data_IF_511691199268
#
_entry.id   IF_511691199268
#
_cell.length_a   1.000
_cell.length_b   1.000
_cell.length_c   1.000
_cell.angle_alpha   90.00
_cell.angle_beta   90.00
_cell.angle_gamma   90.00
#
_symmetry.space_group_name_H-M   'P 1'
#
loop_
_entity.id
_entity.type
_entity.pdbx_description
1 polymer ?
#
# COMPACT_ATOMS: atom_id res chain seq x y z
N UNK A 1 -7.50 -1.95 27.16
CA UNK A 1 -6.32 -2.90 26.79
C UNK A 1 -5.43 -2.07 25.77
N UNK A 2 -4.29 -2.61 26.21
CA UNK A 2 -3.07 -2.00 25.42
C UNK A 2 -2.87 -2.86 24.03
N UNK A 3 -3.31 -2.17 23.12
CA UNK A 3 -3.16 -2.71 21.85
C UNK A 3 -1.55 -2.63 21.23
N UNK A 4 -0.95 -3.46 21.65
CA UNK A 4 0.85 -3.75 21.75
C UNK A 4 1.01 -4.27 20.48
N UNK A 5 1.01 -3.84 18.91
CA UNK A 5 1.74 -4.50 17.68
C UNK A 5 2.64 -5.33 18.23
N UNK A 6 1.98 -6.78 17.89
CA UNK A 6 3.38 -7.71 18.72
C UNK A 6 3.66 -8.39 16.64
N UNK A 7 4.67 -7.47 16.31
CA UNK A 7 5.05 -8.13 15.44
C UNK A 7 6.48 -8.48 15.71
N UNK A 8 7.23 -7.98 16.95
CA UNK A 8 8.14 -9.05 17.66
C UNK A 8 8.25 -9.83 18.63
N UNK A 9 7.41 -10.38 18.82
CA UNK A 9 6.56 -11.50 19.67
C UNK A 9 5.70 -12.73 18.92
N UNK A 10 5.53 -13.58 19.52
CA UNK A 10 4.18 -14.74 19.54
C UNK A 10 3.13 -14.03 19.34
N UNK A 11 1.89 -13.97 18.61
CA UNK A 11 0.81 -13.80 19.22
C UNK A 11 0.23 -14.66 20.50
N UNK A 12 -0.30 -13.58 21.55
CA UNK A 12 -0.52 -14.60 22.62
C UNK A 12 -2.20 -13.71 22.92
N UNK A 13 -3.36 -14.29 23.43
CA UNK A 13 -4.48 -13.54 23.75
C UNK A 13 -4.94 -14.55 24.40
N UNK A 14 -6.47 -14.33 25.59
CA UNK A 14 -6.85 -15.77 26.66
C UNK A 14 -7.81 -15.93 25.98
N UNK A 15 -8.25 -16.35 24.84
CA UNK A 15 -9.12 -16.24 23.73
C UNK A 15 -8.54 -17.78 22.31
N UNK A 16 -7.02 -17.36 22.50
CA UNK A 16 -6.46 -18.02 20.87
C UNK A 16 -6.47 -19.45 20.88
N UNK A 17 -6.47 -19.45 19.83
CA UNK A 17 -6.78 -21.15 19.29
C UNK A 17 -4.85 -21.37 19.31
N UNK A 18 -4.60 -23.38 18.85
CA UNK A 18 -3.00 -22.79 18.43
C UNK A 18 -2.39 -22.60 17.19
N UNK A 19 -3.38 -22.55 16.36
CA UNK A 19 -3.14 -21.77 15.05
C UNK A 19 -2.37 -20.35 14.95
N UNK A 20 -3.54 -19.75 15.84
CA UNK A 20 -2.71 -18.23 15.88
C UNK A 20 -1.58 -17.88 16.33
N UNK A 21 -0.63 -18.99 17.32
CA UNK A 21 0.43 -19.08 16.95
C UNK A 21 1.47 -19.08 15.97
N UNK A 22 1.16 -19.92 15.39
CA UNK A 22 1.80 -20.15 13.76
C UNK A 22 1.39 -18.35 13.06
N UNK A 23 0.30 -17.75 12.65
CA UNK A 23 -0.13 -16.51 12.13
C UNK A 23 1.07 -15.27 12.71
N UNK A 24 1.97 -15.14 11.91
CA UNK A 24 2.78 -14.05 11.58
C UNK A 24 4.55 -14.84 11.90
N UNK A 25 4.29 -16.10 12.46
CA UNK A 25 5.67 -16.57 13.13
C UNK A 25 6.87 -16.92 12.43
N UNK A 26 6.57 -16.34 11.10
CA UNK A 26 7.96 -16.31 10.46
C UNK A 26 8.92 -17.42 10.16
N UNK A 27 8.28 -18.51 9.86
CA UNK A 27 8.67 -20.17 9.87
C UNK A 27 9.40 -20.28 11.12
N UNK A 28 9.30 -19.71 11.92
CA UNK A 28 10.25 -20.37 13.06
C UNK A 28 9.31 -21.08 14.11
N UNK A 29 8.54 -21.76 14.10
CA UNK A 29 8.04 -22.96 15.21
C UNK A 29 7.50 -23.81 14.32
N UNK A 30 7.79 -23.93 12.94
CA UNK A 30 7.55 -24.74 11.98
C UNK A 30 7.49 -24.62 10.13
N UNK A 31 7.24 -25.75 9.61
CA UNK A 31 6.78 -25.31 8.04
C UNK A 31 5.36 -25.95 7.95
N UNK A 32 4.32 -25.39 7.76
CA UNK A 32 3.41 -25.61 7.38
C UNK A 32 3.27 -25.97 5.72
N UNK A 33 2.74 -27.62 5.99
CA UNK A 33 2.36 -28.22 5.00
C UNK A 33 1.03 -28.34 3.99
N UNK A 34 -0.12 -28.12 5.09
CA UNK A 34 -1.66 -27.98 4.29
C UNK A 34 -2.31 -26.61 5.05
N UNK A 35 -2.98 -26.48 4.66
CA UNK A 35 -4.01 -25.16 5.20
C UNK A 35 -5.15 -25.03 4.71
N UNK A 36 -5.96 -25.16 5.60
CA UNK A 36 -7.54 -24.82 5.53
C UNK A 36 -8.23 -23.69 6.18
N UNK A 37 -8.47 -22.88 4.48
CA UNK A 37 -8.79 -21.55 5.26
C UNK A 37 -10.07 -21.32 4.61
N UNK A 38 -11.43 -20.44 5.50
CA UNK A 38 -12.47 -20.10 5.05
C UNK A 38 -12.44 -19.05 3.85
N UNK A 39 -13.22 -19.16 3.19
CA UNK A 39 -13.04 -18.40 1.54
C UNK A 39 -14.86 -17.80 1.83
N UNK A 40 -14.74 -16.51 1.33
CA UNK A 40 -15.66 -15.30 1.11
C UNK A 40 -15.89 -15.71 -0.28
N UNK A 41 -17.54 -14.87 -0.36
CA UNK A 41 -17.93 -14.65 -1.78
C UNK A 41 -17.05 -13.73 -2.24
N UNK A 42 -16.54 -14.29 -3.89
CA UNK A 42 -16.18 -13.33 -4.82
C UNK A 42 -16.82 -11.89 -5.02
N UNK A 43 -16.62 -10.40 -4.42
CA UNK A 43 -17.02 -9.83 -5.02
C UNK A 43 -17.25 -9.14 -6.62
N UNK A 44 -19.00 -9.26 -6.95
CA UNK A 44 -19.18 -9.20 -8.63
C UNK A 44 -18.68 -7.99 -9.23
N UNK A 45 -17.95 -7.16 -8.57
CA UNK A 45 -17.49 -5.49 -9.39
C UNK A 45 -16.49 -5.14 -8.16
N UNK A 46 -15.16 -4.94 -9.01
CA UNK A 46 -13.88 -5.12 -8.19
C UNK A 46 -13.45 -3.54 -9.33
N UNK A 47 -13.86 -2.12 -8.47
CA UNK A 47 -12.67 -1.09 -9.00
C UNK A 47 -11.80 -1.02 -8.08
N UNK A 48 -10.67 -0.27 -9.07
CA UNK A 48 -9.04 0.19 -8.62
C UNK A 48 -9.29 1.47 -8.77
N UNK A 49 -8.80 2.29 -7.71
CA UNK A 49 -8.60 3.89 -8.00
C UNK A 49 -7.32 4.87 -7.37
N UNK A 50 -6.42 4.94 -8.20
CA UNK A 50 -4.83 5.56 -8.01
C UNK A 50 -5.18 7.12 -8.03
N UNK A 51 -5.14 7.40 -6.78
CA UNK A 51 -4.77 9.00 -6.45
C UNK A 51 -3.51 9.35 -6.12
N UNK A 52 -3.39 10.61 -6.99
CA UNK A 52 -2.04 11.17 -6.61
C UNK A 52 -2.13 12.52 -6.35
N UNK A 53 -0.91 12.98 -5.06
CA UNK A 53 -1.01 13.64 -4.54
C UNK A 53 0.16 14.73 -4.76
N UNK A 54 0.50 15.85 -4.68
CA UNK A 54 2.10 16.84 -4.70
C UNK A 54 2.70 16.68 -3.56
N UNK A 55 1.94 16.23 -2.44
CA UNK A 55 2.50 16.22 -1.08
C UNK A 55 2.19 15.15 -0.31
N UNK A 56 2.94 14.69 1.05
CA UNK A 56 2.33 13.52 1.75
C UNK A 56 1.69 14.09 2.86
N UNK A 57 1.63 15.17 3.21
CA UNK A 57 0.57 15.70 3.78
C UNK A 57 -0.83 15.57 3.69
N UNK A 58 -0.84 15.88 2.25
CA UNK A 58 -2.46 15.98 1.43
C UNK A 58 -2.65 14.25 1.17
N UNK A 59 -2.35 13.44 0.82
CA UNK A 59 -2.31 12.40 0.90
C UNK A 59 -2.72 11.44 2.43
N UNK A 60 -1.61 12.00 3.27
CA UNK A 60 -1.98 11.25 4.82
C UNK A 60 -3.49 12.02 5.00
N UNK A 61 -4.19 13.02 4.70
CA UNK A 61 -5.01 13.47 4.89
C UNK A 61 -6.22 13.03 4.32
N UNK A 62 -6.09 12.55 2.58
CA UNK A 62 -6.81 11.86 1.99
C UNK A 62 -7.20 11.23 2.49
N UNK A 63 -6.03 9.61 3.47
CA UNK A 63 -6.28 8.46 4.04
C UNK A 63 -6.91 8.70 5.07
N UNK A 64 -6.22 9.68 6.40
CA UNK A 64 -7.52 10.01 7.38
C UNK A 64 -8.72 9.27 6.83
N UNK A 65 -9.33 10.75 5.82
CA UNK A 65 -10.71 11.27 5.58
C UNK A 65 -11.87 10.10 4.44
N UNK A 66 -10.81 9.32 4.00
CA UNK A 66 -11.61 7.96 3.49
C UNK A 66 -11.75 7.37 3.62
N UNK A 67 -11.14 6.66 4.98
CA UNK A 67 -11.36 5.27 5.52
C UNK A 67 -13.02 5.64 6.27
N UNK A 68 -13.30 6.61 7.21
CA UNK A 68 -14.45 6.46 7.41
C UNK A 68 -15.90 6.28 6.59
N UNK A 69 -15.59 7.09 5.06
CA UNK A 69 -16.75 7.24 4.10
C UNK A 69 -16.58 6.07 3.34
N UNK A 70 -15.67 5.33 2.99
CA UNK A 70 -16.11 4.41 2.11
C UNK A 70 -16.37 3.03 3.09
N UNK A 71 -17.35 2.16 2.53
CA UNK A 71 -17.87 1.34 3.42
C UNK A 71 -17.14 -0.36 2.47
N UNK A 72 -17.08 -0.11 1.18
CA UNK A 72 -16.40 -0.85 0.33
C UNK A 72 -14.86 -1.43 0.08
N UNK A 73 -14.40 -0.33 0.82
CA UNK A 73 -12.64 -0.26 0.47
C UNK A 73 -12.35 -1.62 0.88
N UNK A 74 -11.73 -2.59 0.10
CA UNK A 74 -11.04 -3.66 0.43
C UNK A 74 -9.85 -3.42 0.69
N UNK A 75 -8.91 -2.41 0.12
CA UNK A 75 -7.50 -2.42 -0.13
C UNK A 75 -7.10 -0.41 0.48
N UNK A 76 -6.39 -0.17 0.98
CA UNK A 76 -5.85 1.19 0.89
C UNK A 76 -4.39 0.92 0.84
N UNK A 77 -3.57 1.30 -0.35
CA UNK A 77 -1.96 1.48 -0.37
C UNK A 77 -1.80 2.76 -0.67
N UNK A 78 -0.25 2.70 0.27
CA UNK A 78 0.33 4.10 -0.11
C UNK A 78 2.07 3.66 -0.87
N UNK A 79 2.13 4.93 -1.31
CA UNK A 79 3.44 4.89 -2.38
C UNK A 79 3.72 6.30 -1.96
N UNK A 80 5.44 6.41 -1.94
CA UNK A 80 5.88 7.55 -1.69
C UNK A 80 6.01 8.38 -2.69
N UNK A 81 6.83 9.32 -2.16
CA UNK A 81 7.81 9.78 -3.79
C UNK A 81 9.04 9.28 -4.40
N UNK A 82 9.67 8.45 -3.05
CA UNK A 82 10.43 7.05 -3.49
C UNK A 82 10.68 6.39 -4.36
N UNK A 83 8.94 5.83 -4.09
CA UNK A 83 8.63 4.40 -4.95
C UNK A 83 8.41 5.08 -6.32
N UNK A 84 7.57 5.88 -6.50
CA UNK A 84 7.40 6.65 -7.96
C UNK A 84 8.11 6.99 -8.26
N UNK A 85 9.71 7.59 -7.88
CA UNK A 85 10.89 7.85 -8.20
C UNK A 85 11.42 6.60 -9.22
N UNK A 86 11.37 5.60 -8.60
CA UNK A 86 11.58 3.95 -8.63
C UNK A 86 10.89 4.11 -9.79
N UNK A 87 9.39 3.89 -9.96
CA UNK A 87 8.94 3.56 -11.01
C UNK A 87 9.12 4.23 -12.16
N UNK A 88 9.09 5.64 -12.13
CA UNK A 88 9.68 6.34 -13.29
C UNK A 88 10.93 5.78 -13.87
N UNK A 89 12.02 5.67 -13.07
CA UNK A 89 13.45 5.10 -13.43
C UNK A 89 13.16 4.09 -14.14
N UNK A 90 12.40 2.82 -13.82
CA UNK A 90 12.12 1.64 -14.02
C UNK A 90 11.53 1.80 -15.62
N UNK A 91 10.50 2.19 -15.78
CA UNK A 91 10.09 2.55 -17.09
C UNK A 91 10.60 3.07 -18.05
N UNK A 92 11.98 3.97 -17.57
CA UNK A 92 12.45 4.35 -18.75
C UNK A 92 13.87 3.41 -18.78
N UNK A 93 14.21 2.61 -18.63
CA UNK A 93 15.36 2.13 -18.44
C UNK A 93 15.12 0.61 -18.55
N UNK A 94 14.22 -0.19 -18.57
CA UNK A 94 13.48 -1.28 -18.96
C UNK A 94 12.35 -1.73 -19.68
N UNK A 95 12.47 -2.29 -20.69
CA UNK A 95 11.28 -2.92 -21.60
C UNK A 95 10.22 -3.29 -20.56
N UNK A 96 10.62 -4.42 -19.68
CA UNK A 96 9.85 -5.30 -18.70
C UNK A 96 8.75 -3.91 -18.37
N UNK A 97 8.99 -2.98 -17.63
CA UNK A 97 8.12 -1.74 -17.00
C UNK A 97 7.57 -0.69 -18.20
N UNK A 98 7.71 -0.99 -19.56
CA UNK A 98 6.76 -0.16 -20.38
C UNK A 98 5.88 0.20 -20.68
N UNK A 99 4.90 -1.04 -20.03
CA UNK A 99 3.52 -0.82 -20.09
C UNK A 99 2.85 -0.05 -18.90
N UNK A 100 3.73 0.20 -17.53
CA UNK A 100 3.78 1.54 -16.39
C UNK A 100 3.19 2.32 -17.01
N UNK A 101 1.97 3.29 -16.79
CA UNK A 101 1.51 4.28 -17.04
C UNK A 101 2.61 5.32 -16.40
N UNK A 102 2.70 6.39 -17.60
CA UNK A 102 3.71 7.49 -17.62
C UNK A 102 3.11 8.13 -15.85
N UNK A 103 3.53 8.30 -15.21
CA UNK A 103 3.42 9.16 -13.83
C UNK A 103 3.96 10.32 -14.32
N UNK A 104 2.99 11.42 -13.77
CA UNK A 104 3.16 13.21 -13.86
C UNK A 104 4.31 13.22 -12.76
N UNK A 105 5.47 14.24 -13.67
CA UNK A 105 6.25 14.51 -12.49
C UNK A 105 6.02 15.80 -11.55
N UNK A 106 4.95 16.03 -11.15
CA UNK A 106 3.88 16.87 -9.80
C UNK A 106 3.56 15.41 -9.16
N UNK A 107 3.34 14.73 -9.41
CA UNK A 107 2.98 13.52 -8.43
C UNK A 107 3.62 12.96 -7.46
N UNK A 108 3.95 13.02 -6.24
CA UNK A 108 4.87 12.50 -5.28
C UNK A 108 4.22 11.92 -4.36
N UNK A 109 2.93 11.12 -4.65
CA UNK A 109 2.56 10.47 -3.58
C UNK A 109 1.18 10.06 -4.48
N UNK A 110 1.21 8.37 -4.03
CA UNK A 110 0.06 7.58 -4.81
C UNK A 110 -0.63 6.91 -3.66
N UNK A 111 -2.05 7.42 -3.67
CA UNK A 111 -3.12 6.37 -2.33
C UNK A 111 -3.74 5.75 -3.74
N UNK A 112 -3.78 3.98 -3.39
CA UNK A 112 -4.58 3.12 -4.38
C UNK A 112 -5.90 2.87 -3.24
N UNK A 113 -6.74 2.91 -3.82
CA UNK A 113 -8.05 2.51 -3.05
C UNK A 113 -8.40 1.54 -3.78
N UNK A 114 -8.75 -0.01 -3.14
CA UNK A 114 -9.89 -0.96 -3.97
C UNK A 114 -11.15 -1.32 -3.54
N UNK A 115 -11.94 -0.80 -4.18
CA UNK A 115 -13.82 -0.93 -3.86
C UNK A 115 -14.34 -2.15 -4.10
N UNK A 116 -14.56 -3.30 -3.35
CA UNK A 116 -15.07 -4.27 -3.54
C UNK A 116 -16.71 -3.83 -3.26
N UNK A 117 -17.02 -4.53 -4.36
CA UNK A 117 -18.78 -4.11 -4.47
C UNK A 117 -19.87 -5.04 -4.84
N UNK A 118 -21.12 -4.88 -4.21
CA UNK A 118 -21.97 -5.98 -5.35
C UNK A 118 -22.39 -5.56 -6.36
N UNK A 119 -22.38 -4.39 -7.14
CA UNK A 119 -22.64 -4.09 -8.22
C UNK A 119 -21.99 -2.26 -8.20
N UNK A 120 -22.56 -2.40 -10.11
CA UNK A 120 -21.92 -0.82 -10.57
C UNK A 120 -22.09 0.37 -9.70
N UNK A 121 -23.16 0.36 -9.23
CA UNK A 121 -24.20 1.32 -8.80
C UNK A 121 -23.98 1.67 -7.68
N UNK A 122 -23.36 0.79 -6.38
CA UNK A 122 -22.65 0.67 -4.97
C UNK A 122 -21.51 0.95 -5.62
N UNK A 123 -20.20 0.53 -6.32
CA UNK A 123 -19.35 1.31 -6.67
C UNK A 123 -19.42 2.78 -7.30
N UNK A 124 -20.02 3.11 -8.28
CA UNK A 124 -20.29 4.31 -8.79
C UNK A 124 -20.29 5.32 -7.38
N UNK A 125 -21.43 4.91 -6.27
CA UNK A 125 -21.48 5.58 -5.09
C UNK A 125 -20.11 5.66 -4.71
N UNK A 126 -19.70 4.88 -4.13
CA UNK A 126 -18.61 4.80 -3.62
C UNK A 126 -17.61 5.64 -3.79
N UNK A 127 -16.99 5.44 -5.57
CA UNK A 127 -16.54 6.22 -6.61
C UNK A 127 -17.08 7.48 -6.19
N UNK A 128 -17.81 8.21 -5.71
CA UNK A 128 -18.87 9.76 -6.08
C UNK A 128 -17.78 10.11 -4.03
N UNK A 129 -17.92 9.40 -3.40
CA UNK A 129 -17.62 9.77 -2.26
C UNK A 129 -15.95 9.83 -2.18
N UNK A 130 -15.11 8.79 -2.86
CA UNK A 130 -13.69 8.86 -2.65
C UNK A 130 -13.79 10.09 -3.63
N UNK A 131 -14.07 10.53 -4.55
CA UNK A 131 -13.81 12.00 -5.12
C UNK A 131 -14.08 13.28 -4.65
N UNK A 132 -14.99 13.21 -3.77
CA UNK A 132 -15.29 14.22 -2.89
C UNK A 132 -14.48 14.13 -1.78
N UNK A 133 -13.77 13.42 -1.31
CA UNK A 133 -13.09 13.32 -0.52
C UNK A 133 -11.11 14.03 -0.97
N UNK A 134 -11.35 13.32 -2.17
CA UNK A 134 -10.39 13.50 -2.81
C UNK A 134 -9.82 14.76 -3.19
N UNK A 135 -10.78 15.92 -3.82
CA UNK A 135 -11.15 17.15 -3.79
C UNK A 135 -10.83 17.85 -2.24
N UNK A 136 -11.68 17.71 -1.36
CA UNK A 136 -11.22 18.41 -0.36
C UNK A 136 -9.59 17.93 0.37
N UNK A 137 -9.07 16.90 -0.14
CA UNK A 137 -7.69 16.91 0.17
C UNK A 137 -6.59 17.19 -0.67
N UNK A 138 -7.37 18.15 -1.56
CA UNK A 138 -6.58 18.44 -2.66
C UNK A 138 -5.41 17.45 -3.47
N UNK A 139 -5.96 16.36 -3.79
CA UNK A 139 -6.00 15.63 -4.64
C UNK A 139 -5.86 16.44 -6.16
N UNK A 140 -5.39 14.90 -7.23
CA UNK A 140 -5.34 15.63 -8.25
C UNK A 140 -6.36 14.76 -9.33
N UNK A 141 -7.60 15.34 -9.41
CA UNK A 141 -8.29 14.78 -9.99
C UNK A 141 -8.32 14.34 -11.37
N UNK A 142 -7.23 15.52 -12.26
CA UNK A 142 -6.99 15.61 -13.17
C UNK A 142 -5.86 14.11 -13.77
N UNK A 143 -5.70 13.81 -12.59
CA UNK A 143 -4.40 12.33 -13.28
C UNK A 143 -4.86 11.11 -12.25
N UNK A 144 -5.92 11.10 -11.84
CA UNK A 144 -6.48 10.08 -10.85
C UNK A 144 -6.98 8.62 -12.07
N UNK A 145 -6.40 7.68 -12.01
CA UNK A 145 -6.62 6.43 -12.73
C UNK A 145 -7.82 5.38 -11.87
N UNK A 146 -8.80 5.21 -12.85
CA UNK A 146 -9.72 4.94 -12.39
C UNK A 146 -10.02 3.41 -13.45
N UNK A 147 -9.48 2.37 -12.44
CA UNK A 147 -9.53 0.70 -13.74
C UNK A 147 -11.08 -0.05 -13.35
N UNK A 148 -11.78 0.00 -14.14
CA UNK A 148 -13.25 -0.63 -14.03
C UNK A 148 -13.18 -2.26 -14.95
N UNK A 149 -12.06 -2.07 -15.71
CA UNK A 149 -11.93 -3.16 -16.40
C UNK A 149 -11.02 -4.15 -16.83
N UNK A 150 -11.14 -5.72 -16.67
CA UNK A 150 -9.99 -6.33 -16.46
C UNK A 150 -8.78 -5.63 -16.91
N UNK A 151 -8.23 -5.32 -18.31
CA UNK A 151 -7.22 -4.71 -18.51
C UNK A 151 -6.85 -3.57 -17.72
N UNK A 152 -7.45 -3.04 -17.32
CA UNK A 152 -7.16 -1.58 -16.44
C UNK A 152 -6.33 -2.04 -14.57
N UNK A 153 -7.13 -3.08 -14.52
CA UNK A 153 -7.06 -3.81 -12.76
C UNK A 153 -5.87 -4.25 -13.29
N UNK A 154 -5.34 -5.03 -13.63
CA UNK A 154 -4.07 -6.07 -14.08
C UNK A 154 -2.68 -4.79 -14.40
N UNK A 155 -2.97 -3.67 -15.11
CA UNK A 155 -2.49 -2.38 -14.97
C UNK A 155 -1.84 -2.39 -13.87
N UNK A 156 -3.06 -1.58 -12.91
CA UNK A 156 -2.81 -1.31 -11.68
C UNK A 156 -2.02 -1.97 -10.66
N UNK A 157 -2.45 -3.79 -11.16
CA UNK A 157 -1.65 -4.76 -10.25
C UNK A 157 -0.49 -5.26 -10.66
N UNK A 158 0.04 -4.73 -11.80
CA UNK A 158 1.26 -4.42 -12.06
C UNK A 158 1.80 -3.20 -11.35
N UNK A 159 1.45 -1.87 -11.49
CA UNK A 159 1.84 -0.89 -11.47
C UNK A 159 2.15 -1.05 -9.44
N UNK A 160 1.71 -1.90 -8.80
CA UNK A 160 1.48 -1.99 -7.15
C UNK A 160 2.65 -3.10 -7.24
N UNK A 161 2.66 -3.76 -7.64
CA UNK A 161 4.10 -5.00 -7.57
C UNK A 161 5.33 -4.00 -8.09
N UNK A 162 5.08 -3.58 -8.95
CA UNK A 162 6.37 -2.92 -9.57
C UNK A 162 7.40 -2.30 -8.98
N UNK A 163 7.14 -1.94 -7.78
CA UNK A 163 7.55 -1.04 -6.65
C UNK A 163 8.64 -2.83 -5.67
N UNK A 164 8.28 -3.24 -5.38
CA UNK A 164 8.97 -4.38 -4.48
C UNK A 164 10.01 -4.73 -5.26
N UNK A 165 9.58 -5.01 -6.23
CA UNK A 165 10.38 -5.69 -7.57
C UNK A 165 11.60 -4.99 -8.12
N UNK A 166 10.94 -3.68 -8.17
CA UNK A 166 12.26 -2.51 -8.65
C UNK A 166 13.32 -2.24 -7.22
N UNK A 167 12.89 -2.35 -6.32
CA UNK A 167 13.86 -2.09 -5.37
C UNK A 167 14.74 -3.44 -4.91
N UNK A 168 14.02 -4.48 -5.41
CA UNK A 168 14.89 -5.82 -5.03
C UNK A 168 15.90 -6.02 -6.64
N UNK A 169 15.59 -5.39 -7.46
CA UNK A 169 16.67 -4.69 -9.05
C UNK A 169 17.74 -4.44 -8.60
N UNK A 170 17.13 -2.90 -7.61
CA UNK A 170 17.94 -1.96 -7.72
C UNK A 170 19.39 -2.63 -6.64
N UNK A 171 18.75 -3.19 -5.47
CA UNK A 171 19.67 -3.62 -4.25
C UNK A 171 20.95 -4.61 -5.13
N UNK A 172 20.47 -5.39 -5.95
CA UNK A 172 20.81 -6.84 -6.34
C UNK A 172 21.82 -5.83 -7.29
N UNK A 173 21.55 -4.97 -8.52
CA UNK A 173 22.19 -4.41 -9.15
C UNK A 173 23.41 -3.69 -8.09
N UNK A 174 23.40 -2.98 -6.95
CA UNK A 174 24.31 -2.50 -6.38
C UNK A 174 25.31 -3.76 -5.91
N UNK A 175 24.76 -4.39 -5.26
CA UNK A 175 25.70 -5.54 -4.70
C UNK A 175 26.22 -6.04 -5.70
N UNK A 176 26.36 -6.29 -6.93
CA UNK A 176 27.34 -6.18 -7.67
C UNK A 176 28.96 -5.38 -8.17
N UNK A 177 29.00 -4.36 -7.30
CA UNK A 177 29.93 -3.91 -6.87
C UNK A 177 30.48 -3.30 -5.56
N UNK A 178 29.28 -3.92 -4.31
CA UNK A 178 29.62 -3.85 -3.62
C UNK A 178 28.41 -4.82 -2.69
N UNK A 179 29.13 -6.29 -2.23
CA UNK A 179 28.18 -7.52 -1.20
C UNK A 179 27.53 -6.86 0.02
N UNK A 180 27.93 -5.72 0.32
CA UNK A 180 28.11 -5.21 1.57
C UNK A 180 26.58 -4.59 1.56
N UNK A 181 26.23 -4.26 0.78
CA UNK A 181 24.81 -3.50 0.53
C UNK A 181 23.69 -4.57 0.56
N UNK A 182 22.90 -3.79 1.85
CA UNK A 182 21.89 -4.89 1.84
C UNK A 182 20.31 -4.09 2.21
N UNK A 183 19.30 -4.70 2.05
CA UNK A 183 18.26 -3.54 2.24
C UNK A 183 17.53 -3.38 3.73
N UNK A 184 17.71 -2.40 3.95
CA UNK A 184 16.73 -2.37 5.12
C UNK A 184 15.93 -2.05 5.18
N UNK A 185 14.39 -3.14 5.99
CA UNK A 185 12.96 -2.80 6.35
C UNK A 185 12.64 -2.41 7.10
N UNK A 186 11.50 -1.70 7.51
CA UNK A 186 11.24 -1.07 9.10
C UNK A 186 10.05 -1.36 8.36
N UNK A 187 8.72 -2.18 9.42
CA UNK A 187 7.43 -2.49 9.11
C UNK A 187 6.84 -1.75 10.61
N UNK A 188 5.99 -0.54 10.55
CA UNK A 188 5.44 -0.17 12.17
C UNK A 188 3.80 -0.20 11.67
N UNK A 189 3.35 -0.24 12.87
CA UNK A 189 1.78 -0.28 12.81
C UNK A 189 1.79 0.72 13.73
N UNK A 190 0.47 1.50 13.72
CA UNK A 190 -0.08 2.67 14.79
C UNK A 190 -1.19 2.69 14.45
N UNK A 191 -1.82 3.16 15.63
CA UNK A 191 -3.67 3.50 15.67
C UNK A 191 -3.75 4.57 14.74
N UNK A 192 -4.97 4.67 13.74
CA UNK A 192 -5.14 5.44 12.21
C UNK A 192 -4.96 6.98 13.14
N UNK A 193 -5.43 7.64 13.99
CA UNK A 193 -5.11 9.03 14.82
C UNK A 193 -3.93 9.27 15.09
N UNK A 194 -2.76 8.68 14.60
CA UNK A 194 -0.72 8.15 14.75
C UNK A 194 -0.44 8.44 13.60
N UNK A 195 -1.24 7.87 12.05
CA UNK A 195 -0.72 8.16 10.86
C UNK A 195 0.17 9.34 10.78
N UNK A 196 -0.23 10.56 10.67
CA UNK A 196 0.82 11.70 10.59
C UNK A 196 1.81 11.63 11.18
N UNK A 197 1.66 11.41 12.48
CA UNK A 197 3.04 11.24 12.88
C UNK A 197 3.85 10.17 13.07
N UNK A 198 4.04 8.92 12.58
CA UNK A 198 4.53 7.81 11.79
C UNK A 198 5.34 8.23 10.55
N UNK A 199 4.39 8.72 9.96
CA UNK A 199 4.62 9.15 8.52
C UNK A 199 5.69 10.88 8.59
N UNK A 200 5.61 11.68 9.58
CA UNK A 200 6.68 12.81 9.97
C UNK A 200 8.01 12.31 10.53
N UNK A 201 7.61 11.34 11.51
CA UNK A 201 8.92 10.53 11.99
C UNK A 201 9.64 9.88 11.29
N UNK A 202 9.37 9.32 10.10
CA UNK A 202 9.80 8.45 8.59
C UNK A 202 10.70 9.69 8.32
N UNK A 203 9.79 10.46 7.89
CA UNK A 203 10.24 11.53 6.93
C UNK A 203 11.78 12.28 7.30
N UNK A 204 11.42 12.43 8.83
CA UNK A 204 12.38 13.23 9.31
C UNK A 204 13.68 12.45 9.93
N UNK A 205 13.55 11.00 10.04
CA UNK A 205 14.62 10.53 10.09
C UNK A 205 15.07 9.66 8.90
N UNK A 206 14.72 9.57 8.20
CA UNK A 206 15.29 9.16 6.99
C UNK A 206 15.89 10.51 6.51
N UNK A 207 15.56 11.67 6.40
CA UNK A 207 15.79 12.58 5.83
C UNK A 207 17.55 12.81 6.87
N UNK A 208 17.72 13.00 7.61
CA UNK A 208 18.14 13.29 9.03
C UNK A 208 19.45 11.99 8.10
N UNK A 209 19.29 10.49 7.80
CA UNK A 209 20.36 9.21 8.00
C UNK A 209 20.90 9.60 6.70
N UNK A 210 20.39 10.35 5.45
CA UNK A 210 21.10 10.92 4.36
C UNK A 210 20.74 9.06 3.32
N UNK A 211 20.10 8.28 3.79
CA UNK A 211 19.71 7.13 3.04
C UNK A 211 18.70 7.31 1.88
N UNK A 212 18.81 6.45 0.72
CA UNK A 212 18.33 6.21 -0.27
C UNK A 212 16.76 5.14 0.39
N UNK A 213 15.45 5.96 -0.02
CA UNK A 213 14.15 5.28 0.80
C UNK A 213 13.03 4.95 0.09
N UNK A 214 12.86 3.96 -0.01
CA UNK A 214 11.05 3.84 -0.92
C UNK A 214 10.36 3.39 0.50
N UNK A 215 8.61 4.58 0.37
CA UNK A 215 7.64 3.74 1.37
C UNK A 215 6.66 3.32 0.37
N UNK A 216 6.42 2.00 0.33
CA UNK A 216 4.64 1.51 0.00
C UNK A 216 4.24 0.84 1.15
N UNK A 217 2.99 0.39 0.86
CA UNK A 217 2.29 -0.73 2.15
C UNK A 217 0.71 -0.21 1.84
N UNK A 218 0.37 -1.38 2.81
CA UNK A 218 -1.03 -1.20 3.36
C UNK A 218 -1.15 -0.32 4.20
N UNK A 219 -2.48 0.32 4.37
CA UNK A 219 -2.48 1.31 4.92
C UNK A 219 -3.72 0.77 5.96
N UNK A 220 -4.40 0.34 5.23
CA UNK A 220 -5.54 -0.53 5.52
C UNK A 220 -5.59 -1.66 5.14
N UNK A 221 -6.41 -3.15 5.85
CA UNK A 221 -7.32 -3.72 6.46
C UNK A 221 -8.50 -4.08 6.79
N UNK A 222 -9.59 -3.53 6.64
CA UNK A 222 -10.69 -4.17 7.86
C UNK A 222 -10.24 -5.08 8.62
N UNK A 223 -9.55 -5.07 9.75
CA UNK A 223 -9.82 -5.35 10.84
C UNK A 223 -10.98 -5.69 11.35
N UNK A 224 -12.38 -6.15 11.37
CA UNK A 224 -13.75 -6.07 11.48
C UNK A 224 -13.06 -6.76 13.37
N UNK A 225 -13.17 -5.80 14.12
CA UNK A 225 -13.00 -6.33 15.73
C UNK A 225 -14.25 -7.02 15.71
#
# INVERSE_FOLDING_TARGET
>A
GSEMCIRDSYYVADDMDAIDLFIGACGTLGVITELEIALQPASAVVWGVSCFFDSEDKAVAFTDSVRPVLSHAAAIEYFDAGALDILRRQREQSTAFASLPALDDEAKVCVYVELDCDDEAQATEELYHLGWVLELAGGRDDATWVARTEVDRECQRFFRHAVPESVNMLIDERRRTDLTITKLGSDMSVPNARLADVVALYRRTLAESGLESAAWGLSLIHISE
#
